data_IF_514684410389
#
_entry.id   IF_514684410389
#
_cell.length_a   1.000
_cell.length_b   1.000
_cell.length_c   1.000
_cell.angle_alpha   90.00
_cell.angle_beta   90.00
_cell.angle_gamma   90.00
#
_symmetry.space_group_name_H-M   'P 1'
#
loop_
_entity.id
_entity.type
_entity.pdbx_description
1 polymer ?
#
# COMPACT_ATOMS: atom_id res chain seq x y z
N UNK A 1 25.72 -6.59 8.49
CA UNK A 1 24.91 -7.73 8.49
C UNK A 1 24.13 -7.49 9.70
N UNK A 2 24.41 -7.63 10.94
CA UNK A 2 23.27 -7.31 11.94
C UNK A 2 22.28 -6.29 11.69
N UNK A 3 22.57 -5.50 11.76
CA UNK A 3 22.02 -3.70 11.81
C UNK A 3 21.23 -4.07 10.76
N UNK A 4 21.02 -4.88 9.53
CA UNK A 4 19.93 -4.98 9.04
C UNK A 4 18.82 -5.90 9.53
N UNK A 5 19.49 -6.71 9.95
CA UNK A 5 18.33 -7.82 10.30
C UNK A 5 17.36 -7.34 11.47
N UNK A 6 18.53 -6.37 12.12
CA UNK A 6 17.66 -5.85 13.24
C UNK A 6 16.17 -4.94 12.72
N UNK A 7 17.06 -4.15 11.76
CA UNK A 7 15.55 -3.24 10.97
C UNK A 7 14.55 -4.13 10.35
N UNK A 8 14.84 -5.24 9.53
CA UNK A 8 13.83 -6.19 9.19
C UNK A 8 13.14 -6.61 10.19
N UNK A 9 13.37 -7.02 11.11
CA UNK A 9 12.50 -7.49 12.11
C UNK A 9 11.88 -6.59 12.64
N UNK A 10 12.24 -5.36 13.51
CA UNK A 10 11.76 -4.41 13.23
C UNK A 10 10.65 -3.87 12.70
N UNK A 11 11.05 -4.06 11.56
CA UNK A 11 10.22 -2.88 10.51
C UNK A 11 8.81 -4.38 10.77
N UNK A 12 9.26 -5.61 10.24
CA UNK A 12 8.13 -6.51 10.90
C UNK A 12 6.76 -6.67 11.82
N UNK A 13 7.59 -6.51 12.48
CA UNK A 13 6.94 -6.29 14.08
C UNK A 13 5.89 -5.16 14.09
N UNK A 14 7.06 -3.97 13.84
CA UNK A 14 6.01 -2.62 14.02
C UNK A 14 5.02 -3.15 12.84
N UNK A 15 5.19 -3.68 11.66
CA UNK A 15 3.70 -3.29 10.45
C UNK A 15 2.95 -3.96 10.92
N UNK A 16 3.20 -5.28 11.20
CA UNK A 16 2.12 -6.88 11.49
C UNK A 16 1.16 -5.93 13.00
N UNK A 17 1.75 -5.18 14.30
CA UNK A 17 1.34 -5.25 14.97
C UNK A 17 0.06 -4.14 14.34
N UNK A 18 0.65 -2.95 13.71
CA UNK A 18 0.25 -1.51 13.19
C UNK A 18 -0.74 -1.72 12.68
N UNK A 19 -0.76 -3.03 11.59
CA UNK A 19 -1.65 -3.33 10.72
C UNK A 19 -3.24 -3.91 10.94
N UNK A 20 -2.36 -4.91 12.21
CA UNK A 20 -3.72 -5.44 12.58
C UNK A 20 -4.57 -5.03 13.80
N UNK A 21 -3.97 -3.68 14.45
CA UNK A 21 -4.70 -2.59 15.07
C UNK A 21 -5.18 -2.11 14.39
N UNK A 22 -4.76 -1.73 13.44
CA UNK A 22 -6.03 -0.89 12.38
C UNK A 22 -7.24 -1.74 12.21
N UNK A 23 -6.92 -2.68 11.64
CA UNK A 23 -7.92 -4.41 10.98
C UNK A 23 -9.11 -4.06 12.32
N UNK A 24 -8.60 -3.82 13.30
CA UNK A 24 -9.35 -3.88 14.41
C UNK A 24 -10.42 -3.06 15.11
N UNK A 25 -9.67 -1.87 14.26
CA UNK A 25 -10.05 -0.73 14.38
C UNK A 25 -11.17 -0.45 13.65
N UNK A 26 -11.02 -0.70 12.52
CA UNK A 26 -12.30 -0.66 11.35
C UNK A 26 -12.95 -1.62 11.33
N UNK A 27 -12.86 -3.10 11.91
CA UNK A 27 -14.07 -3.80 12.20
C UNK A 27 -14.88 -3.57 13.23
N UNK A 28 -14.48 -2.95 14.46
CA UNK A 28 -15.13 -2.13 15.51
C UNK A 28 -16.06 -1.04 14.88
N UNK A 29 -15.81 0.08 13.83
CA UNK A 29 -16.14 0.65 13.59
C UNK A 29 -17.16 0.81 12.57
N UNK A 30 -16.82 -0.57 11.27
CA UNK A 30 -18.01 -0.84 10.44
C UNK A 30 -19.20 -1.63 11.40
N UNK A 31 -19.24 -2.67 12.50
CA UNK A 31 -20.27 -2.51 13.09
C UNK A 31 -21.15 -1.55 13.80
N UNK A 32 -20.53 -0.37 14.05
CA UNK A 32 -21.18 0.55 14.53
C UNK A 32 -22.00 1.60 13.36
N UNK A 33 -21.07 2.03 12.13
CA UNK A 33 -21.27 2.81 10.85
C UNK A 33 -20.70 1.86 9.99
N UNK A 34 -21.33 2.51 8.68
CA UNK A 34 -21.28 2.16 7.54
C UNK A 34 -20.50 3.05 6.80
N UNK A 35 -19.15 2.92 6.45
CA UNK A 35 -18.23 4.14 6.07
C UNK A 35 -17.53 3.68 4.88
N UNK A 36 -17.59 3.60 3.67
CA UNK A 36 -16.87 3.26 2.40
C UNK A 36 -15.33 3.38 2.63
N UNK A 37 -14.81 4.48 3.25
CA UNK A 37 -13.47 4.76 3.73
C UNK A 37 -12.92 3.47 4.61
N UNK A 38 -13.63 3.20 5.94
CA UNK A 38 -13.49 2.05 6.76
C UNK A 38 -13.29 0.76 6.32
N UNK A 39 -14.28 0.47 5.05
CA UNK A 39 -13.83 -0.58 4.09
C UNK A 39 -12.51 -0.75 3.01
N UNK A 40 -12.31 0.42 2.48
CA UNK A 40 -10.84 0.50 1.65
C UNK A 40 -9.25 0.74 2.65
N UNK A 41 -9.24 1.23 3.71
CA UNK A 41 -8.41 1.17 4.85
C UNK A 41 -8.05 -0.44 5.42
N UNK A 42 -9.46 -0.90 5.44
CA UNK A 42 -9.19 -2.36 6.11
C UNK A 42 -8.64 -2.97 4.92
N UNK A 43 -8.95 -2.75 3.53
CA UNK A 43 -8.32 -3.30 2.26
C UNK A 43 -6.52 -3.07 2.36
N UNK A 44 -6.76 -1.76 2.49
CA UNK A 44 -5.47 -1.40 2.57
C UNK A 44 -4.01 -2.49 3.70
N UNK A 45 -4.60 -1.82 4.77
CA UNK A 45 -4.33 -2.99 5.94
C UNK A 45 -4.42 -4.42 6.13
N UNK A 46 -4.99 -4.98 4.90
CA UNK A 46 -5.18 -6.56 4.64
C UNK A 46 -3.70 -6.75 3.80
N UNK A 47 -3.63 -5.86 2.67
CA UNK A 47 -2.84 -5.91 1.32
C UNK A 47 -1.17 -5.94 2.37
N UNK A 48 -1.09 -4.98 3.20
CA UNK A 48 -0.03 -4.43 3.80
C UNK A 48 0.81 -5.72 4.80
N UNK A 49 -0.19 -6.70 5.51
CA UNK A 49 -0.33 -7.46 6.08
C UNK A 49 0.39 -8.81 4.73
N UNK A 50 -0.41 -9.13 4.13
CA UNK A 50 -0.01 -9.76 3.26
C UNK A 50 1.46 -9.78 3.18
N UNK A 51 1.89 -8.66 2.52
CA UNK A 51 2.91 -8.19 1.40
C UNK A 51 4.38 -8.28 3.03
N UNK A 52 4.04 -8.16 4.05
CA UNK A 52 4.66 -8.30 5.26
C UNK A 52 4.69 -9.99 5.81
N UNK A 53 3.92 -10.30 5.41
CA UNK A 53 4.01 -11.63 5.99
C UNK A 53 4.89 -12.81 4.83
N UNK A 54 4.41 -12.20 3.32
CA UNK A 54 5.32 -12.76 2.48
C UNK A 54 6.93 -12.33 2.06
N UNK A 55 7.27 -11.14 2.57
CA UNK A 55 8.50 -10.67 2.63
C UNK A 55 9.50 -11.51 3.80
N UNK A 56 8.75 -12.37 5.13
CA UNK A 56 9.55 -12.67 6.12
C UNK A 56 10.74 -14.12 4.73
N UNK A 57 10.21 -14.56 4.02
CA UNK A 57 10.50 -15.27 3.32
C UNK A 57 12.17 -14.72 2.45
N UNK A 58 11.90 -13.87 1.98
CA UNK A 58 12.85 -13.08 1.54
C UNK A 58 13.86 -12.38 2.53
N UNK A 59 13.44 -11.86 3.82
CA UNK A 59 14.00 -11.55 4.54
C UNK A 59 15.54 -12.95 5.20
N UNK A 60 14.54 -13.87 4.98
CA UNK A 60 15.42 -14.73 5.39
C UNK A 60 16.50 -15.70 4.79
N UNK A 61 15.71 -15.40 3.41
CA UNK A 61 16.99 -16.06 2.18
C UNK A 61 18.04 -14.75 2.29
N UNK A 62 18.04 -14.08 2.33
CA UNK A 62 18.54 -12.10 2.28
C UNK A 62 20.23 -12.77 3.81
N UNK A 63 19.16 -13.20 4.50
CA UNK A 63 19.99 -13.54 5.66
C UNK A 63 20.83 -14.76 5.90
N UNK A 64 20.38 -15.39 5.25
CA UNK A 64 20.78 -17.16 5.29
C UNK A 64 20.60 -17.54 4.00
N UNK A 65 19.80 -18.20 3.70
CA UNK A 65 19.64 -18.62 2.36
C UNK A 65 17.95 -18.77 1.75
N UNK A 66 17.43 -19.47 0.64
CA UNK A 66 16.30 -19.83 0.30
C UNK A 66 15.75 -21.05 1.05
N UNK A 67 14.85 -21.00 1.55
CA UNK A 67 14.11 -22.76 2.63
C UNK A 67 13.09 -23.19 1.55
N UNK A 68 12.58 -21.86 0.75
CA UNK A 68 11.04 -22.78 0.16
C UNK A 68 11.68 -23.23 -1.37
N UNK A 69 11.00 -24.22 -2.04
CA UNK A 69 10.83 -24.78 -2.79
C UNK A 69 10.80 -24.02 -4.47
N UNK A 70 11.08 -24.71 -5.45
CA UNK A 70 10.51 -23.82 -7.10
C UNK A 70 8.87 -23.55 -6.81
N UNK A 71 7.96 -23.92 -6.00
CA UNK A 71 6.79 -23.52 -6.01
C UNK A 71 6.25 -22.50 -5.21
N UNK A 72 6.84 -22.55 -4.34
CA UNK A 72 6.94 -21.46 -3.03
C UNK A 72 7.84 -20.25 -3.71
N UNK A 73 8.66 -20.13 -4.52
CA UNK A 73 9.33 -18.98 -5.15
C UNK A 73 8.62 -18.08 -6.21
N UNK A 74 7.84 -19.58 -6.79
CA UNK A 74 7.13 -18.62 -8.19
C UNK A 74 5.34 -18.19 -7.00
N UNK A 75 4.73 -18.45 -6.11
CA UNK A 75 3.82 -18.15 -5.51
C UNK A 75 3.89 -16.61 -4.68
N UNK A 76 5.68 -16.99 -3.99
CA UNK A 76 5.63 -15.76 -2.71
C UNK A 76 5.99 -14.40 -4.11
N UNK A 77 6.94 -14.13 -5.50
CA UNK A 77 6.91 -13.11 -6.46
C UNK A 77 5.62 -13.10 -6.83
N UNK A 78 4.62 -13.58 -6.98
CA UNK A 78 3.69 -13.24 -7.75
C UNK A 78 2.61 -13.13 -6.55
N UNK A 79 1.98 -12.94 -5.51
CA UNK A 79 1.79 -12.70 -3.51
C UNK A 79 2.33 -11.42 -3.73
N UNK A 80 3.60 -10.83 -3.39
CA UNK A 80 4.01 -10.41 -3.14
C UNK A 80 3.71 -8.78 -3.92
N UNK A 81 4.03 -9.05 -5.48
CA UNK A 81 3.40 -7.92 -6.43
C UNK A 81 2.39 -7.57 -6.49
N UNK A 82 1.18 -8.83 -6.37
CA UNK A 82 -0.63 -8.76 -6.32
C UNK A 82 -0.78 -7.41 -4.56
N UNK A 83 -0.11 -7.70 -3.92
CA UNK A 83 -0.36 -7.29 -2.61
C UNK A 83 0.06 -5.79 -2.50
N UNK A 84 1.53 -5.61 -3.69
CA UNK A 84 1.99 -4.10 -3.76
C UNK A 84 0.36 -3.70 -4.84
N UNK A 85 0.18 -4.21 -5.95
CA UNK A 85 -0.87 -3.89 -6.81
C UNK A 85 -2.23 -3.77 -6.10
N UNK A 86 -2.66 -4.45 -5.24
CA UNK A 86 -3.81 -3.93 -4.60
C UNK A 86 -3.62 -2.47 -3.49
N UNK A 87 -2.62 -2.40 -2.96
CA UNK A 87 -2.14 -0.89 -1.96
C UNK A 87 -2.41 -0.25 -3.39
N UNK A 88 -1.44 -0.39 -4.31
CA UNK A 88 -1.57 1.13 -4.89
C UNK A 88 -3.00 1.18 -5.56
N UNK A 89 -3.97 -0.04 -6.10
CA UNK A 89 -5.20 0.41 -6.69
C UNK A 89 -6.04 1.09 -5.45
N UNK A 90 -5.72 0.24 -4.27
CA UNK A 90 -6.91 1.17 -3.22
C UNK A 90 -6.27 2.16 -2.53
N UNK A 91 -5.43 2.75 -2.86
CA UNK A 91 -4.86 4.56 -2.28
C UNK A 91 -5.73 5.10 -3.53
N UNK A 92 -5.56 4.50 -4.73
CA UNK A 92 -6.17 5.06 -6.07
C UNK A 92 -7.67 5.45 -5.97
N UNK A 93 -8.56 4.30 -5.53
CA UNK A 93 -9.87 4.25 -5.10
C UNK A 93 -10.27 5.10 -3.68
N UNK A 94 -9.23 5.17 -2.89
CA UNK A 94 -9.41 6.13 -1.84
C UNK A 94 -9.63 7.44 -2.06
N UNK A 95 -8.55 8.05 -3.25
CA UNK A 95 -8.42 9.26 -3.99
C UNK A 95 -9.77 9.68 -4.56
N UNK A 96 -9.98 8.36 -5.64
CA UNK A 96 -11.81 9.26 -6.13
C UNK A 96 -12.93 8.76 -5.11
N UNK A 97 -12.98 8.24 -3.83
CA UNK A 97 -13.79 8.21 -3.09
C UNK A 97 -14.69 9.30 -2.63
N UNK A 98 -13.17 9.91 -2.15
CA UNK A 98 -12.58 11.47 -1.55
C UNK A 98 -12.92 12.92 -2.19
N UNK A 99 -12.67 12.53 -3.63
CA UNK A 99 -12.53 13.26 -5.12
C UNK A 99 -14.49 13.36 -4.76
N UNK A 100 -14.79 12.74 -5.20
CA UNK A 100 -16.88 12.29 -5.02
C UNK A 100 -17.15 12.87 -3.81
N UNK A 101 -16.89 12.34 -2.71
CA UNK A 101 -17.29 13.06 -1.10
C UNK A 101 -17.25 14.94 -1.52
N UNK A 102 -16.14 15.47 -1.92
CA UNK A 102 -15.62 16.65 -1.91
C UNK A 102 -16.51 17.48 -2.93
N UNK A 103 -16.93 16.94 -4.08
CA UNK A 103 -17.75 17.52 -5.23
C UNK A 103 -18.94 17.23 -4.99
N UNK A 104 -19.07 16.07 -4.94
CA UNK A 104 -20.68 15.92 -4.62
C UNK A 104 -21.44 15.31 -3.52
N UNK A 105 -21.51 15.96 -2.94
CA UNK A 105 -21.69 15.07 -0.94
C UNK A 105 -22.60 14.76 -0.96
N UNK A 106 -24.03 14.91 -1.55
CA UNK A 106 -25.36 14.28 -2.19
C UNK A 106 -25.19 13.07 -2.34
N UNK A 107 -24.52 12.70 -3.71
CA UNK A 107 -24.48 11.59 -4.58
C UNK A 107 -23.73 10.56 -4.08
N UNK A 108 -22.76 10.78 -2.92
CA UNK A 108 -21.93 9.97 -2.12
C UNK A 108 -22.51 9.73 -0.92
N UNK A 109 -23.96 10.46 -0.10
CA UNK A 109 -24.51 9.70 0.56
C UNK A 109 -25.33 8.63 0.11
N UNK A 110 -25.81 8.50 -0.67
CA UNK A 110 -26.65 7.60 -1.51
C UNK A 110 -26.13 6.03 -1.92
N UNK A 111 -24.97 6.56 -2.50
CA UNK A 111 -24.16 5.70 -3.16
C UNK A 111 -23.54 4.63 -2.04
N UNK A 112 -24.02 4.94 -0.62
CA UNK A 112 -22.93 3.86 0.58
C UNK A 112 -23.59 3.07 0.63
N UNK A 113 -23.71 2.15 -0.12
CA UNK A 113 -24.51 0.70 0.20
C UNK A 113 -23.49 -0.20 0.41
N UNK A 114 -23.58 -0.95 1.03
CA UNK A 114 -22.32 -2.06 1.96
C UNK A 114 -22.14 -2.97 1.03
N UNK A 115 -22.71 -3.76 -0.20
CA UNK A 115 -23.00 -5.01 -1.24
C UNK A 115 -21.71 -4.32 -2.11
N UNK A 116 -21.95 -2.61 -2.71
CA UNK A 116 -21.30 -1.88 -3.45
C UNK A 116 -19.46 -1.83 -3.10
N UNK A 117 -18.94 -1.80 -1.77
CA UNK A 117 -18.01 -2.03 -1.05
C UNK A 117 -16.99 -3.63 -1.43
N UNK A 118 -18.17 -4.44 -1.00
CA UNK A 118 -17.27 -6.08 -1.31
C UNK A 118 -17.34 -6.20 -3.04
N UNK A 119 -18.29 -5.71 -3.69
CA UNK A 119 -17.81 -5.53 -5.23
C UNK A 119 -16.26 -5.00 -5.50
N UNK A 120 -16.42 -4.01 -4.95
CA UNK A 120 -14.98 -2.77 -4.95
C UNK A 120 -13.75 -3.48 -4.87
N UNK A 121 -13.87 -4.51 -3.55
CA UNK A 121 -12.70 -5.35 -3.35
C UNK A 121 -12.27 -5.77 -3.82
N UNK A 122 -13.31 -7.20 -3.93
CA UNK A 122 -13.42 -8.44 -5.21
C UNK A 122 -12.90 -8.01 -6.52
N UNK A 123 -12.91 -6.84 -7.32
CA UNK A 123 -12.39 -6.28 -8.42
C UNK A 123 -11.26 -5.72 -8.22
N UNK A 124 -10.74 -5.06 -7.06
CA UNK A 124 -9.39 -4.58 -6.86
C UNK A 124 -8.51 -6.27 -6.60
N UNK A 125 -8.81 -6.93 -5.87
CA UNK A 125 -8.03 -8.19 -5.47
C UNK A 125 -7.93 -8.75 -6.97
N UNK A 126 -9.22 -9.17 -7.78
CA UNK A 126 -9.03 -9.69 -8.80
C UNK A 126 -8.18 -9.69 -9.83
N UNK A 127 -8.34 -8.12 -10.29
CA UNK A 127 -7.69 -7.35 -11.02
C UNK A 127 -6.06 -7.59 -10.54
N UNK A 128 -5.61 -7.39 -9.60
CA UNK A 128 -4.14 -7.26 -8.75
C UNK A 128 -3.78 -9.25 -9.15
N UNK A 129 -4.35 -9.84 -8.52
CA UNK A 129 -4.15 -11.47 -8.84
C UNK A 129 -3.85 -11.51 -10.50
N UNK A 130 -4.50 -11.48 -11.32
CA UNK A 130 -4.97 -11.67 -12.76
C UNK A 130 -3.58 -10.74 -13.39
N UNK A 131 -3.57 -9.37 -12.84
CA UNK A 131 -2.11 -8.65 -14.06
C UNK A 131 -0.75 -9.49 -13.45
N UNK A 132 -0.85 -10.15 -12.42
CA UNK A 132 0.62 -10.36 -11.56
C UNK A 132 0.59 -11.91 -11.87
N UNK A 133 -0.39 -13.01 -12.31
CA UNK A 133 -0.20 -14.10 -13.22
C UNK A 133 1.21 -14.29 -13.56
N UNK A 134 1.56 -13.48 -15.21
CA UNK A 134 2.16 -13.88 -15.41
C UNK A 134 3.93 -14.67 -14.78
N UNK A 135 3.72 -13.39 -13.25
CA UNK A 135 5.30 -13.88 -12.48
C UNK A 135 5.69 -15.16 -12.30
N UNK A 136 4.37 -15.80 -11.71
CA UNK A 136 4.47 -17.25 -11.96
C UNK A 136 4.96 -18.33 -12.66
N UNK A 137 5.49 -17.62 -14.61
CA UNK A 137 6.24 -18.08 -15.20
C UNK A 137 7.80 -17.05 -14.98
N UNK A 138 7.92 -16.21 -14.24
CA UNK A 138 9.14 -15.60 -13.97
C UNK A 138 9.76 -15.95 -13.20
N UNK A 139 9.65 -16.16 -12.22
CA UNK A 139 10.46 -16.74 -10.94
C UNK A 139 10.91 -18.17 -11.07
N UNK A 140 11.95 -18.49 -10.58
CA UNK A 140 12.47 -19.86 -10.72
C UNK A 140 13.61 -20.17 -9.48
N UNK A 141 13.63 -21.20 -8.87
CA UNK A 141 14.83 -21.41 -7.73
C UNK A 141 16.46 -21.21 -8.71
N UNK A 142 17.38 -20.75 -8.75
CA UNK A 142 18.47 -21.10 -9.17
C UNK A 142 19.86 -21.54 -7.89
N UNK A 143 20.84 -22.25 -7.99
CA UNK A 143 21.57 -22.00 -7.44
C UNK A 143 22.58 -22.00 -7.92
N UNK A 144 23.56 -20.72 -7.27
CA UNK A 144 24.56 -20.13 -7.79
C UNK A 144 25.73 -20.16 -6.64
N UNK A 145 27.01 -20.65 -7.28
CA UNK A 145 28.16 -21.16 -5.88
C UNK A 145 27.66 -21.37 -4.95
N UNK A 146 26.97 -22.52 -4.62
CA UNK A 146 26.40 -23.23 -3.40
C UNK A 146 24.90 -22.25 -2.88
N UNK A 147 24.71 -21.08 -3.38
CA UNK A 147 23.46 -20.77 -2.65
C UNK A 147 22.35 -20.93 -3.67
N UNK A 148 20.88 -21.18 -2.81
CA UNK A 148 19.66 -21.63 -3.32
C UNK A 148 19.22 -20.07 -3.36
N UNK A 149 19.05 -19.30 -4.25
CA UNK A 149 18.18 -18.10 -4.41
C UNK A 149 17.12 -18.59 -5.36
N UNK A 150 15.73 -17.82 -4.62
CA UNK A 150 14.85 -17.53 -5.39
C UNK A 150 14.68 -15.92 -6.38
N UNK A 151 14.88 -16.05 -7.61
CA UNK A 151 14.77 -14.86 -8.81
C UNK A 151 14.25 -15.40 -10.04
N UNK A 152 13.73 -13.91 -10.36
CA UNK A 152 13.23 -13.83 -12.27
C UNK A 152 14.33 -14.03 -12.75
N UNK A 153 13.68 -15.26 -13.69
CA UNK A 153 14.81 -15.90 -14.44
C UNK A 153 15.05 -14.43 -15.33
N UNK A 154 16.54 -14.63 -15.48
CA UNK A 154 17.16 -13.15 -16.21
C UNK A 154 17.53 -13.56 -17.96
N UNK A 155 17.55 -15.04 -18.34
CA UNK A 155 17.87 -15.65 -19.58
C UNK A 155 17.20 -15.08 -20.47
N UNK A 156 17.93 -14.81 -21.21
CA UNK A 156 17.55 -14.92 -22.82
C UNK A 156 16.07 -14.06 -23.53
N UNK A 157 15.52 -13.93 -22.20
CA UNK A 157 13.54 -13.69 -23.02
C UNK A 157 13.61 -11.85 -22.64
N UNK A 158 13.30 -10.80 -23.03
CA UNK A 158 13.06 -10.01 -22.72
C UNK A 158 11.55 -9.81 -22.31
N UNK A 159 10.88 -10.36 -21.70
CA UNK A 159 9.44 -10.68 -21.47
C UNK A 159 9.56 -9.82 -19.92
N UNK A 160 10.28 -10.61 -18.86
CA UNK A 160 10.53 -9.73 -17.82
C UNK A 160 10.65 -8.48 -17.64
N UNK A 161 11.42 -7.89 -18.58
CA UNK A 161 12.02 -6.25 -18.92
C UNK A 161 10.83 -5.58 -19.40
N UNK A 162 9.80 -6.79 -20.30
CA UNK A 162 8.95 -5.65 -21.00
C UNK A 162 7.30 -6.15 -19.72
N UNK A 163 7.45 -7.21 -18.84
CA UNK A 163 6.79 -6.63 -17.99
C UNK A 163 6.71 -6.51 -16.72
N UNK A 164 7.69 -5.75 -16.57
CA UNK A 164 8.12 -4.99 -15.42
C UNK A 164 7.50 -3.10 -16.01
N UNK A 165 8.04 -3.24 -16.94
CA UNK A 165 8.25 -1.62 -17.43
C UNK A 165 6.78 -1.07 -17.71
N UNK A 166 5.68 -2.27 -18.06
CA UNK A 166 4.47 -2.11 -18.81
C UNK A 166 3.66 -1.74 -16.89
N UNK A 167 4.10 -2.92 -16.28
CA UNK A 167 3.60 -2.99 -14.72
C UNK A 167 3.71 -1.87 -14.30
N UNK A 168 5.21 -1.21 -14.25
CA UNK A 168 5.57 -0.04 -13.71
C UNK A 168 4.69 1.26 -14.48
N UNK A 169 4.30 1.29 -15.83
CA UNK A 169 3.63 2.68 -16.00
C UNK A 169 2.33 2.44 -16.02
N UNK A 170 1.59 1.19 -15.88
CA UNK A 170 0.24 1.34 -15.42
C UNK A 170 -0.12 1.17 -14.00
N UNK A 171 0.43 0.23 -13.10
CA UNK A 171 0.40 0.18 -11.49
C UNK A 171 1.03 1.47 -10.75
N UNK A 172 2.09 2.03 -11.43
CA UNK A 172 2.70 2.65 -10.21
C UNK A 172 2.75 4.24 -11.07
N UNK A 173 3.31 4.39 -12.23
CA UNK A 173 2.75 5.85 -12.90
C UNK A 173 1.64 6.54 -13.11
N UNK A 174 0.89 5.53 -13.87
CA UNK A 174 -0.64 6.13 -14.31
C UNK A 174 -1.02 6.44 -12.72
N UNK A 175 -1.48 5.69 -11.37
CA UNK A 175 -2.12 5.70 -10.53
C UNK A 175 -1.56 6.89 -9.72
N UNK A 176 -0.35 7.42 -9.83
CA UNK A 176 0.75 8.56 -9.27
C UNK A 176 0.03 9.49 -9.68
N UNK A 177 0.17 9.71 -10.64
CA UNK A 177 -0.90 10.61 -11.69
C UNK A 177 -2.09 11.10 -11.18
N UNK A 178 -2.91 10.24 -11.12
CA UNK A 178 -3.90 10.49 -10.76
C UNK A 178 -4.24 10.74 -9.60
N UNK A 179 -3.43 9.87 -8.69
CA UNK A 179 -3.67 10.72 -7.45
C UNK A 179 -3.27 11.93 -7.19
N UNK A 180 -2.33 12.56 -7.69
CA UNK A 180 -1.72 13.96 -7.61
C UNK A 180 -2.93 15.14 -8.58
N UNK A 181 -3.52 14.54 -9.44
CA UNK A 181 -4.92 14.96 -10.20
C UNK A 181 -5.56 15.05 -9.20
N UNK A 182 -5.95 13.90 -8.46
CA UNK A 182 -7.09 14.52 -7.61
C UNK A 182 -7.14 15.10 -6.47
N UNK A 183 -6.41 14.94 -5.74
CA UNK A 183 -5.68 15.83 -4.46
C UNK A 183 -5.42 17.28 -5.18
N UNK A 184 -4.97 18.01 -6.16
CA UNK A 184 -4.86 19.06 -6.70
C UNK A 184 -6.43 19.32 -6.87
N UNK A 185 -7.41 18.50 -7.11
CA UNK A 185 -9.15 18.74 -7.31
C UNK A 185 -9.69 18.89 -5.95
N UNK A 186 -9.37 18.26 -5.16
CA UNK A 186 -9.82 18.09 -3.69
C UNK A 186 -9.16 19.37 -3.00
N UNK A 187 -8.08 19.64 -2.67
CA UNK A 187 -7.79 21.22 -2.41
C UNK A 187 -8.49 22.41 -3.08
N UNK A 188 -8.22 22.24 -4.00
CA UNK A 188 -9.18 23.59 -4.86
C UNK A 188 -10.46 23.67 -4.38
N UNK A 189 -11.54 22.58 -4.56
CA UNK A 189 -13.08 22.34 -3.74
C UNK A 189 -12.81 23.03 -2.56
N UNK A 190 -12.19 22.49 -1.43
CA UNK A 190 -12.28 23.12 -0.30
C UNK A 190 -12.06 24.21 0.00
N UNK A 191 -10.88 24.85 -0.91
CA UNK A 191 -11.16 26.50 -0.82
C UNK A 191 -11.83 27.07 -1.50
N UNK A 192 -12.66 26.78 -2.14
CA UNK A 192 -13.65 27.74 -2.95
C UNK A 192 -14.24 26.90 -2.13
N UNK A 193 -15.13 26.12 -1.32
CA UNK A 193 -16.21 26.39 -0.23
C UNK A 193 -15.68 27.07 1.05
N UNK A 194 -14.79 27.62 1.27
CA UNK A 194 -13.90 27.95 2.35
C UNK A 194 -14.33 29.80 2.04
N UNK A 195 -14.88 29.96 0.89
CA UNK A 195 -14.80 31.28 0.29
C UNK A 195 -16.76 31.64 0.36
N UNK A 196 -17.39 30.67 0.54
CA UNK A 196 -18.88 30.43 0.56
C UNK A 196 -19.22 30.18 1.79
N UNK A 197 -19.85 31.12 2.23
CA UNK A 197 -20.33 31.55 3.56
C UNK A 197 -21.69 30.81 3.61
N UNK A 198 -21.56 29.15 3.62
CA UNK A 198 -22.67 29.10 4.12
C UNK A 198 -22.99 28.47 5.16
N UNK A 199 -23.88 28.42 6.44
CA UNK A 199 -23.66 27.64 7.59
C UNK A 199 -23.33 26.16 7.67
N UNK A 200 -22.88 25.10 6.67
CA UNK A 200 -22.65 23.83 6.66
C UNK A 200 -21.10 23.75 7.73
N UNK A 201 -21.66 23.14 8.67
CA UNK A 201 -21.10 23.25 9.97
C UNK A 201 -19.69 23.65 9.81
N UNK A 202 -18.91 24.39 10.44
CA UNK A 202 -16.78 24.58 10.49
C UNK A 202 -16.34 23.34 10.56
N UNK A 203 -16.84 22.02 11.77
CA UNK A 203 -16.25 20.91 11.95
C UNK A 203 -16.07 19.76 10.85
N UNK A 204 -17.28 20.19 9.63
CA UNK A 204 -17.38 19.08 8.74
C UNK A 204 -16.50 19.59 7.74
N UNK A 205 -16.33 20.73 7.40
CA UNK A 205 -14.94 21.38 6.37
C UNK A 205 -13.86 21.05 6.88
N UNK A 206 -13.44 20.88 8.56
CA UNK A 206 -12.39 21.21 9.00
C UNK A 206 -11.77 19.58 9.02
N UNK A 207 -12.95 18.48 9.16
CA UNK A 207 -12.98 16.96 9.16
C UNK A 207 -11.99 16.30 7.55
N UNK A 208 -13.21 17.03 6.38
CA UNK A 208 -12.37 16.63 5.13
C UNK A 208 -11.18 17.58 4.62
N UNK A 209 -10.47 18.35 5.32
CA UNK A 209 -9.73 18.93 5.02
C UNK A 209 -8.38 17.86 5.81
N UNK A 210 -8.71 18.04 6.86
CA UNK A 210 -7.87 16.86 7.89
C UNK A 210 -7.61 15.24 6.92
N UNK A 211 -8.64 14.84 6.66
CA UNK A 211 -8.75 13.50 5.61
C UNK A 211 -7.87 13.88 4.13
N UNK A 212 -8.39 15.36 3.49
CA UNK A 212 -6.85 15.61 2.17
C UNK A 212 -6.11 15.48 2.67
N UNK A 213 -5.29 16.38 3.77
CA UNK A 213 -3.81 16.18 4.22
C UNK A 213 -3.51 14.49 4.16
N UNK A 214 -4.27 13.84 5.19
CA UNK A 214 -3.90 12.54 5.67
C UNK A 214 -3.23 11.82 4.11
N UNK A 215 -4.26 11.48 3.07
CA UNK A 215 -3.91 11.21 1.77
C UNK A 215 -3.24 12.02 0.98
N UNK A 216 -2.64 13.08 1.24
CA UNK A 216 -1.14 14.08 0.69
C UNK A 216 -0.35 12.90 1.15
N UNK A 217 -0.40 13.18 2.64
CA UNK A 217 0.80 12.45 2.93
C UNK A 217 1.53 11.18 3.13
N UNK A 218 -0.02 10.21 2.78
CA UNK A 218 0.47 8.81 2.20
C UNK A 218 0.46 9.09 0.91
N UNK A 219 0.29 9.78 -0.11
CA UNK A 219 0.43 9.45 -1.55
C UNK A 219 2.41 9.78 -1.44
N UNK A 220 2.72 10.96 -0.42
CA UNK A 220 4.11 11.45 -0.23
C UNK A 220 4.70 10.34 0.09
N UNK A 221 4.58 9.50 1.07
CA UNK A 221 5.10 8.88 1.79
C UNK A 221 5.26 7.25 0.51
N UNK A 222 4.23 6.77 0.28
CA UNK A 222 4.35 6.05 -0.46
C UNK A 222 4.83 6.01 -2.16
N UNK A 223 5.11 7.24 -2.92
CA UNK A 223 6.37 7.73 -3.85
C UNK A 223 7.86 7.81 -3.04
N UNK A 224 8.05 8.00 -1.87
CA UNK A 224 9.19 8.04 -1.49
C UNK A 224 9.94 7.00 -1.03
N UNK A 225 9.04 5.58 -0.71
CA UNK A 225 9.01 4.08 -0.24
C UNK A 225 9.57 3.84 -1.70
N UNK A 226 8.67 3.74 -2.50
CA UNK A 226 8.52 3.17 -3.76
C UNK A 226 9.27 3.37 -4.65
N UNK A 227 9.90 4.83 -5.11
CA UNK A 227 10.23 5.11 -6.25
C UNK A 227 12.06 5.01 -6.45
N UNK A 228 12.61 4.63 -5.52
CA UNK A 228 13.98 4.29 -5.15
C UNK A 228 13.91 2.51 -5.53
N UNK A 229 12.83 1.95 -5.27
CA UNK A 229 12.76 0.39 -5.61
C UNK A 229 12.48 0.19 -6.76
N UNK A 230 11.56 1.29 -7.47
CA UNK A 230 10.69 1.09 -8.88
C UNK A 230 12.25 1.12 -10.02
N UNK A 231 12.72 2.60 -9.79
CA UNK A 231 13.97 3.06 -10.78
C UNK A 231 15.27 2.25 -10.37
N UNK A 232 15.31 1.14 -9.46
CA UNK A 232 16.71 0.25 -9.12
C UNK A 232 16.13 -1.36 -9.75
N UNK A 233 15.34 -1.54 -9.74
CA UNK A 233 14.48 -2.81 -10.21
C UNK A 233 14.80 -2.69 -11.91
N UNK A 234 14.17 -1.67 -12.48
CA UNK A 234 13.83 -1.37 -13.69
C UNK A 234 15.62 -1.22 -14.15
N UNK A 235 16.64 -0.84 -13.57
CA UNK A 235 17.89 -0.54 -14.31
C UNK A 235 18.59 -1.98 -13.83
N UNK A 236 18.01 -2.76 -12.97
CA UNK A 236 18.52 -3.95 -13.28
C UNK A 236 18.06 -5.18 -14.24
N UNK A 237 16.78 -4.78 -14.13
CA UNK A 237 16.10 -5.99 -15.59
C UNK A 237 16.83 -5.55 -16.68
N UNK A 238 17.59 -4.10 -17.18
CA UNK A 238 17.66 -3.70 -18.46
C UNK A 238 19.44 -4.07 -18.27
N UNK A 239 20.24 -4.54 -17.14
CA UNK A 239 21.30 -5.21 -16.71
C UNK A 239 22.30 -3.75 -16.82
N UNK A 240 21.40 -2.43 -16.30
CA UNK A 240 22.49 -1.00 -16.33
C UNK A 240 23.04 -0.89 -14.45
N UNK A 241 22.10 -1.64 -13.68
CA UNK A 241 22.99 -1.76 -12.50
C UNK A 241 22.94 -3.31 -12.15
N UNK A 242 23.86 -3.43 -11.22
CA UNK A 242 23.61 -4.71 -10.50
C UNK A 242 23.11 -4.83 -8.99
N UNK A 243 22.79 -5.67 -8.38
CA UNK A 243 21.78 -5.86 -7.27
C UNK A 243 23.09 -5.37 -5.90
N UNK A 244 23.24 -4.47 -5.38
CA UNK A 244 23.88 -4.73 -4.54
C UNK A 244 23.27 -3.79 -3.15
N UNK A 245 24.06 -2.26 -2.65
CA UNK A 245 23.67 -2.14 -0.82
C UNK A 245 22.10 -1.24 -1.57
N UNK A 246 22.44 -0.61 -2.91
CA UNK A 246 21.16 0.57 -3.34
C UNK A 246 19.82 -0.78 -2.96
N UNK A 247 20.00 -1.85 -3.76
CA UNK A 247 18.67 -2.61 -4.07
C UNK A 247 18.35 -3.34 -2.58
N UNK A 248 19.48 -3.55 -1.64
CA UNK A 248 18.48 -3.69 -0.13
C UNK A 248 18.09 -2.70 0.59
N UNK A 249 18.77 -1.40 0.80
CA UNK A 249 18.13 -0.47 0.75
C UNK A 249 16.78 0.13 0.43
N UNK A 250 16.31 -0.25 -0.78
CA UNK A 250 15.31 0.13 -1.46
C UNK A 250 14.47 -1.08 -0.61
N UNK A 251 14.35 -2.14 -0.71
CA UNK A 251 13.47 -3.17 -0.63
C UNK A 251 13.19 -2.74 1.08
N UNK A 252 14.62 -2.14 2.07
CA UNK A 252 13.95 -1.76 3.15
C UNK A 252 12.90 -0.93 3.11
N UNK A 253 12.96 0.33 2.17
CA UNK A 253 12.07 1.17 1.90
C UNK A 253 10.41 0.96 1.73
N UNK A 254 10.62 -0.04 0.96
CA UNK A 254 9.41 -0.24 0.64
C UNK A 254 8.60 -1.15 1.60
N UNK A 255 9.90 -1.66 2.23
CA UNK A 255 9.26 -2.01 3.58
C UNK A 255 8.36 -1.55 4.76
N UNK A 256 9.13 -0.48 5.15
CA UNK A 256 9.01 0.32 5.80
C UNK A 256 7.72 1.37 5.45
N UNK A 257 7.33 1.33 4.06
CA UNK A 257 5.70 1.94 3.67
C UNK A 257 4.71 1.39 4.73
N UNK A 258 4.59 -0.17 4.87
CA UNK A 258 3.58 -0.62 5.59
C UNK A 258 3.44 -0.85 6.98
N UNK A 259 4.88 0.20 7.62
CA UNK A 259 4.42 0.29 9.40
C UNK A 259 4.15 2.04 9.00
N UNK A 260 4.31 2.75 8.25
CA UNK A 260 3.95 4.18 7.90
C UNK A 260 2.71 4.17 7.85
N UNK A 261 1.96 3.35 7.05
CA UNK A 261 0.72 3.63 6.39
C UNK A 261 -0.16 3.57 8.03
N UNK A 262 0.04 2.46 8.78
CA UNK A 262 -0.72 2.36 10.19
C UNK A 262 -0.50 3.89 10.61
N UNK A 263 0.34 3.98 11.03
CA UNK A 263 0.87 5.49 12.05
C UNK A 263 0.30 6.49 10.76
N UNK A 264 0.13 7.14 9.84
CA UNK A 264 -0.41 8.03 9.13
C UNK A 264 -1.70 8.24 9.06
N UNK A 265 -2.34 6.83 9.26
CA UNK A 265 -4.02 6.67 9.50
C UNK A 265 -4.29 6.79 11.00
N UNK A 266 -3.56 6.94 12.08
CA UNK A 266 -3.67 7.00 13.19
C UNK A 266 -3.87 8.15 13.32
N UNK A 267 -2.64 8.68 13.59
CA UNK A 267 -2.14 10.28 13.82
C UNK A 267 -3.07 11.19 12.66
N UNK A 268 -2.70 11.17 11.39
CA UNK A 268 -4.11 12.19 11.16
C UNK A 268 -5.47 11.88 10.68
N UNK A 269 -5.79 10.44 11.15
CA UNK A 269 -7.49 9.83 10.98
C UNK A 269 -8.55 10.39 12.17
N UNK A 270 -7.43 10.64 13.74
CA UNK A 270 -8.02 11.48 14.59
C UNK A 270 -8.73 9.98 15.37
N UNK A 271 -8.66 8.97 14.92
CA UNK A 271 -9.63 7.78 15.70
C UNK A 271 -8.13 7.59 16.74
N UNK A 272 -6.90 7.22 16.32
CA UNK A 272 -5.80 7.17 17.71
C UNK A 272 -6.22 7.96 18.75
N UNK A 273 -5.93 9.32 18.38
CA UNK A 273 -6.14 10.42 18.99
C UNK A 273 -7.26 10.21 20.30
N UNK A 274 -8.68 9.98 19.69
CA UNK A 274 -9.17 9.66 20.59
C UNK A 274 -9.75 8.32 21.18
N UNK A 275 -9.09 7.26 20.51
CA UNK A 275 -8.95 5.74 21.58
C UNK A 275 -7.63 5.85 22.51
N UNK A 276 -6.38 6.39 22.68
CA UNK A 276 -5.49 6.83 23.10
C UNK A 276 -6.47 7.77 24.25
N UNK A 277 -7.12 8.98 24.07
CA UNK A 277 -7.04 9.88 24.97
C UNK A 277 -8.71 8.67 25.90
N UNK A 278 -9.64 8.04 25.02
CA UNK A 278 -10.41 7.41 26.24
C UNK A 278 -10.07 6.31 26.86
N UNK A 279 -8.91 6.06 26.51
CA UNK A 279 -8.02 4.60 27.57
C UNK A 279 -6.85 5.39 28.92
N UNK A 280 -6.62 6.40 28.36
CA UNK A 280 -6.28 7.75 29.36
C UNK A 280 -6.64 8.42 30.43
N UNK A 281 -8.24 8.91 29.91
CA UNK A 281 -9.27 9.20 30.79
C UNK A 281 -10.31 8.71 31.44
N UNK A 282 -9.77 7.06 31.37
CA UNK A 282 -10.36 6.12 32.12
C UNK A 282 -10.25 6.73 33.84
N UNK A 283 -11.20 7.48 34.43
CA UNK A 283 -10.24 7.23 36.05
C UNK A 283 -10.83 6.27 36.48
N UNK A 284 -9.93 5.63 37.40
CA UNK A 284 -10.60 4.52 38.60
C UNK A 284 -11.86 5.06 39.40
#
# INVERSE_FOLDING_TARGET
>A
MILFSVCYISVFILSTVGNIWVLVTCYKTLRQRHSPFMWLLANLASADLCFTVLTIFNSIAFLWRWLGGNVTCKLQGFLIEASYTTTIMTLSTISYERLKATTNPIDARVISWSGRQYFKLIIIWSCSLLVCMPLLFIYQVETQQNNVLCLAKKRTNFFPQIFYSVHAMIFFVAPLLYMIYTQRRIFRSLRVASLRTSTFSFRSKQRQRKIAKTLLVLTVTFVFCWSPFMIIRTLTYYNLATPGFAWKMSQLLIFLNTVLDPLLYGFYGGHLTSFLRSRLTCPC
#
